data_IF_771220204408
#
_entry.id   IF_771220204408
#
_cell.length_a   1.000
_cell.length_b   1.000
_cell.length_c   1.000
_cell.angle_alpha   90.00
_cell.angle_beta   90.00
_cell.angle_gamma   90.00
#
_symmetry.space_group_name_H-M   'P 1'
#
loop_
_entity.id
_entity.type
_entity.pdbx_description
1 polymer ?
#
# COMPACT_ATOMS: atom_id res chain seq x y z
N UNK A 1 -18.13 7.13 -30.72
CA UNK A 1 -18.05 6.02 -29.60
C UNK A 1 -16.48 6.19 -28.91
N UNK A 2 -16.95 6.92 -27.58
CA UNK A 2 -15.23 6.96 -27.04
C UNK A 2 -15.99 7.32 -25.16
N UNK A 3 -16.77 6.19 -24.84
CA UNK A 3 -17.01 7.06 -23.36
C UNK A 3 -15.78 6.47 -22.18
N UNK A 4 -14.76 7.30 -21.70
CA UNK A 4 -13.82 7.37 -20.90
C UNK A 4 -14.80 7.07 -19.71
N UNK A 5 -14.57 5.47 -19.06
CA UNK A 5 -14.49 5.62 -17.87
C UNK A 5 -13.96 6.15 -16.94
N UNK A 6 -14.35 7.23 -16.45
CA UNK A 6 -13.92 7.83 -14.93
C UNK A 6 -13.82 6.92 -13.88
N UNK A 7 -13.07 6.27 -13.87
CA UNK A 7 -12.94 5.69 -12.27
C UNK A 7 -12.88 7.26 -10.96
N UNK A 8 -13.73 7.21 -10.38
CA UNK A 8 -13.72 8.52 -9.59
C UNK A 8 -12.92 7.96 -8.40
N UNK A 9 -12.06 8.53 -7.77
CA UNK A 9 -11.05 7.96 -6.88
C UNK A 9 -11.81 8.18 -5.63
N UNK A 10 -12.00 7.12 -5.01
CA UNK A 10 -12.52 6.42 -3.45
C UNK A 10 -11.17 6.11 -3.02
N UNK A 11 -10.28 7.50 -2.61
CA UNK A 11 -8.98 7.05 -1.95
C UNK A 11 -9.15 7.30 -0.77
N UNK A 12 -9.79 7.93 -0.32
CA UNK A 12 -8.99 8.07 1.16
C UNK A 12 -9.66 7.55 2.83
N UNK A 13 -10.11 6.15 2.49
CA UNK A 13 -10.09 5.30 3.74
C UNK A 13 -9.91 3.88 3.90
N UNK A 14 -8.79 3.51 2.77
CA UNK A 14 -8.40 2.02 2.97
C UNK A 14 -7.26 2.19 2.69
N UNK A 15 -6.15 3.05 3.06
CA UNK A 15 -4.56 3.00 3.28
C UNK A 15 -4.08 2.17 4.45
N UNK A 16 -4.73 2.56 5.63
CA UNK A 16 -4.31 1.71 6.70
C UNK A 16 -4.97 0.77 7.62
N UNK A 17 -5.47 0.03 6.40
CA UNK A 17 -6.12 -1.63 7.22
C UNK A 17 -5.82 -2.59 6.62
N UNK A 18 -4.38 -2.43 6.08
CA UNK A 18 -3.68 -3.79 5.41
C UNK A 18 -2.95 -4.76 6.26
N UNK A 19 -2.85 -4.14 8.01
CA UNK A 19 -2.15 -4.96 8.86
C UNK A 19 -3.43 -6.12 9.39
N UNK A 20 -4.74 -5.99 9.60
CA UNK A 20 -5.79 -6.10 9.80
C UNK A 20 -6.04 -7.58 9.90
N UNK A 21 -5.51 -8.52 8.38
CA UNK A 21 -5.93 -9.65 8.04
C UNK A 21 -4.27 -10.66 7.51
N UNK A 22 -3.14 -9.85 7.81
CA UNK A 22 -1.75 -10.75 8.08
C UNK A 22 -1.66 -11.07 9.36
N UNK A 23 -2.62 -10.75 10.45
CA UNK A 23 -2.28 -11.07 11.63
C UNK A 23 -3.64 -12.35 11.80
N UNK A 24 -4.63 -12.32 10.84
CA UNK A 24 -4.85 -13.44 11.67
C UNK A 24 -4.56 -15.38 11.18
N UNK A 25 -3.53 -15.10 10.01
CA UNK A 25 -3.06 -16.32 9.46
C UNK A 25 -1.63 -16.73 10.08
N UNK A 26 -1.00 -15.88 11.44
CA UNK A 26 0.05 -16.57 11.80
C UNK A 26 1.63 -16.33 11.00
N UNK A 27 1.43 -15.74 9.90
CA UNK A 27 2.64 -15.36 9.34
C UNK A 27 3.12 -13.92 8.94
N UNK A 28 3.94 -13.22 9.50
CA UNK A 28 4.56 -11.98 9.48
C UNK A 28 4.19 -11.51 8.14
N UNK A 29 4.39 -10.17 8.53
CA UNK A 29 4.56 -9.48 6.91
C UNK A 29 5.82 -10.36 5.97
N UNK A 30 6.08 -10.61 4.47
CA UNK A 30 6.67 -11.14 4.25
C UNK A 30 7.97 -9.85 4.24
N UNK A 31 9.25 -9.90 3.95
CA UNK A 31 10.31 -9.68 4.15
C UNK A 31 10.70 -9.19 2.61
N UNK A 32 11.18 -7.95 2.63
CA UNK A 32 11.85 -7.15 1.38
C UNK A 32 12.45 -8.47 0.20
N UNK A 33 13.16 -9.58 0.99
CA UNK A 33 13.53 -10.35 0.41
C UNK A 33 12.44 -11.32 -0.28
N UNK A 34 11.80 -11.43 0.58
CA UNK A 34 10.51 -12.63 0.33
C UNK A 34 9.73 -12.44 -0.84
N UNK A 35 9.72 -10.80 -1.06
CA UNK A 35 8.53 -9.81 -1.72
C UNK A 35 9.54 -9.84 -3.07
N UNK A 36 10.85 -9.45 -3.11
CA UNK A 36 11.75 -9.86 -4.26
C UNK A 36 12.04 -11.36 -5.15
N UNK A 37 11.84 -12.16 -4.13
CA UNK A 37 11.80 -13.74 -4.50
C UNK A 37 10.62 -13.72 -5.36
N UNK A 38 9.67 -13.19 -4.59
CA UNK A 38 8.31 -13.97 -5.18
C UNK A 38 7.93 -12.89 -6.84
N UNK A 39 8.35 -11.81 -7.03
CA UNK A 39 8.44 -11.05 -7.96
C UNK A 39 9.26 -11.90 -8.85
N UNK A 40 10.47 -12.35 -8.81
CA UNK A 40 11.54 -12.99 -9.21
C UNK A 40 11.09 -14.14 -9.90
N UNK A 41 10.28 -15.33 -9.32
CA UNK A 41 9.62 -16.17 -9.52
C UNK A 41 8.38 -16.10 -10.98
N UNK A 42 8.35 -14.99 -10.49
CA UNK A 42 7.00 -14.74 -11.59
C UNK A 42 7.32 -13.94 -13.02
N UNK A 43 7.94 -13.17 -12.68
CA UNK A 43 8.98 -12.41 -14.36
C UNK A 43 10.23 -12.72 -14.51
N UNK A 44 11.14 -13.50 -13.93
CA UNK A 44 12.66 -13.89 -14.08
C UNK A 44 13.32 -12.61 -13.91
N UNK A 45 13.55 -11.93 -12.72
CA UNK A 45 14.26 -10.31 -12.58
C UNK A 45 15.45 -10.72 -12.37
N UNK A 46 16.22 -10.13 -13.37
CA UNK A 46 17.94 -9.87 -13.57
C UNK A 46 18.24 -9.05 -11.86
N UNK A 47 20.05 -9.11 -11.69
CA UNK A 47 20.51 -9.40 -10.40
C UNK A 47 20.06 -7.58 -10.50
N UNK A 48 20.32 -6.71 -11.63
CA UNK A 48 19.81 -5.26 -11.20
C UNK A 48 18.84 -5.40 -10.49
N UNK A 49 18.03 -5.56 -11.21
CA UNK A 49 16.46 -5.44 -11.24
C UNK A 49 15.92 -5.93 -9.30
N UNK A 50 16.79 -7.52 -8.87
CA UNK A 50 16.07 -7.64 -7.62
C UNK A 50 17.10 -6.30 -6.50
N UNK A 51 18.12 -5.74 -7.48
CA UNK A 51 18.97 -4.77 -6.05
C UNK A 51 18.13 -3.63 -6.26
N UNK A 52 17.20 -3.16 -7.32
CA UNK A 52 16.87 -1.52 -7.34
C UNK A 52 15.71 -1.76 -6.43
N UNK A 53 14.57 -3.11 -6.67
CA UNK A 53 13.38 -3.68 -5.84
C UNK A 53 13.60 -3.55 -4.46
N UNK A 54 14.91 -4.36 -3.92
CA UNK A 54 15.00 -4.87 -2.96
C UNK A 54 15.45 -3.17 -2.07
N UNK A 55 15.91 -2.08 -2.37
CA UNK A 55 16.51 -0.63 -2.08
C UNK A 55 15.08 -0.12 -2.20
N UNK A 56 14.37 -0.23 -2.74
CA UNK A 56 12.96 0.50 -2.80
C UNK A 56 11.99 0.58 -1.80
N UNK A 57 11.71 -0.80 -2.05
CA UNK A 57 10.86 -1.68 -0.53
C UNK A 57 11.40 -1.51 0.94
N UNK A 58 13.33 -1.30 0.91
CA UNK A 58 13.43 -1.15 2.27
C UNK A 58 13.07 0.49 2.31
N UNK A 59 13.14 1.68 1.88
CA UNK A 59 13.07 2.66 1.42
C UNK A 59 11.95 3.12 2.19
N UNK A 60 10.85 2.46 1.12
CA UNK A 60 9.40 2.17 1.24
C UNK A 60 9.08 2.03 3.06
N UNK A 61 9.97 0.83 3.54
CA UNK A 61 9.58 0.47 4.84
C UNK A 61 10.37 1.50 6.01
N UNK A 62 11.26 1.99 5.64
CA UNK A 62 11.97 2.89 6.96
C UNK A 62 11.04 4.42 6.89
N UNK A 63 10.62 4.82 5.47
CA UNK A 63 9.55 6.04 5.01
C UNK A 63 8.06 5.71 5.89
N UNK A 64 7.97 4.73 5.69
CA UNK A 64 6.19 4.41 6.52
C UNK A 64 6.70 4.45 7.71
N UNK A 65 7.58 3.71 8.56
CA UNK A 65 7.94 3.47 9.87
C UNK A 65 8.40 4.67 10.82
N UNK A 66 8.66 5.77 9.75
CA UNK A 66 8.90 7.29 10.18
C UNK A 66 7.51 7.91 10.24
N UNK A 67 7.25 7.77 9.57
CA UNK A 67 5.70 8.51 9.07
C UNK A 67 4.93 8.50 9.87
N UNK A 68 4.39 7.07 10.53
CA UNK A 68 3.33 6.00 10.99
C UNK A 68 3.75 6.96 12.53
N UNK A 69 4.88 7.04 12.96
CA UNK A 69 5.72 7.18 14.67
C UNK A 69 5.37 8.85 14.23
N UNK A 70 5.23 9.97 13.24
CA UNK A 70 5.35 11.17 13.68
C UNK A 70 3.91 11.25 13.57
N UNK A 71 2.94 10.89 12.60
CA UNK A 71 1.33 11.30 12.91
C UNK A 71 0.68 10.37 14.03
N UNK A 72 1.64 9.26 14.68
CA UNK A 72 1.00 8.93 16.18
C UNK A 72 1.14 9.97 17.15
N UNK A 73 1.86 10.86 17.35
CA UNK A 73 2.78 11.76 17.80
C UNK A 73 1.43 12.90 17.66
N UNK A 74 1.60 13.27 16.08
CA UNK A 74 0.52 14.95 16.19
C UNK A 74 -0.54 14.61 16.69
N UNK A 75 -1.34 12.83 16.08
CA UNK A 75 -2.40 12.54 16.77
C UNK A 75 -2.45 12.62 18.27
N UNK A 76 -1.92 11.91 19.16
CA UNK A 76 -1.42 12.05 20.66
C UNK A 76 -1.06 14.59 20.56
N UNK A 77 -0.58 14.62 20.41
CA UNK A 77 -1.24 16.30 20.22
C UNK A 77 -2.16 16.71 20.82
N UNK A 78 -3.01 16.54 19.13
CA UNK A 78 -4.04 16.82 19.01
C UNK A 78 -4.87 16.68 20.13
N UNK A 79 -4.96 15.15 20.47
CA UNK A 79 -5.86 15.03 22.13
C UNK A 79 -5.44 15.78 23.18
N UNK A 80 -4.50 16.10 23.28
CA UNK A 80 -3.59 16.55 24.71
C UNK A 80 -4.33 17.94 24.87
N UNK A 81 -4.11 18.56 23.44
CA UNK A 81 -5.06 19.84 23.53
C UNK A 81 -6.47 19.95 23.85
N UNK A 82 -7.25 19.13 23.67
CA UNK A 82 -8.68 18.86 24.37
C UNK A 82 -8.62 19.28 25.72
N UNK A 83 -9.14 20.76 25.90
CA UNK A 83 -8.92 21.04 27.51
C UNK A 83 -9.47 22.57 27.73
N UNK A 84 -10.11 22.87 28.75
CA UNK A 84 -11.00 24.07 29.10
C UNK A 84 -10.48 25.51 28.45
N UNK A 85 -9.10 25.62 28.03
CA UNK A 85 -7.98 26.80 28.23
C UNK A 85 -7.30 26.57 27.38
N UNK A 86 -7.83 26.13 25.58
CA UNK A 86 -7.19 24.96 24.57
C UNK A 86 -6.44 26.72 23.77
N UNK A 87 -5.25 25.91 23.18
CA UNK A 87 -4.83 26.75 22.17
C UNK A 87 -5.27 26.65 20.97
N UNK A 88 -5.80 27.42 20.51
CA UNK A 88 -6.31 27.56 18.72
C UNK A 88 -5.15 27.54 18.08
N UNK A 89 -4.05 28.05 18.41
CA UNK A 89 -2.75 28.54 17.48
C UNK A 89 -2.39 26.33 17.21
N UNK A 90 -1.96 26.80 18.61
CA UNK A 90 -1.53 25.41 18.87
C UNK A 90 -2.18 23.96 18.07
N UNK A 91 -3.51 24.19 18.50
CA UNK A 91 -4.28 22.94 17.46
C UNK A 91 -4.23 22.76 15.78
N UNK A 92 -4.30 23.99 16.12
CA UNK A 92 -4.34 23.99 13.92
C UNK A 92 -2.91 24.29 13.38
N UNK A 93 -2.06 24.50 14.09
CA UNK A 93 -0.35 24.06 13.62
C UNK A 93 0.14 22.17 13.74
N UNK A 94 -0.43 21.87 14.44
CA UNK A 94 -0.29 20.44 14.77
C UNK A 94 -1.52 19.87 13.89
N UNK A 95 -2.83 20.14 13.58
CA UNK A 95 -3.43 19.30 12.28
C UNK A 95 -2.51 19.67 10.79
N UNK A 96 -2.37 20.78 10.84
CA UNK A 96 -1.53 21.45 9.62
C UNK A 96 -0.39 20.69 9.11
N UNK A 97 1.01 19.98 10.27
CA UNK A 97 1.81 19.35 10.29
C UNK A 97 1.10 18.05 9.90
N UNK A 98 0.09 17.37 10.57
CA UNK A 98 -0.36 16.29 10.09
C UNK A 98 -1.51 15.93 8.89
N UNK A 99 -1.81 17.21 8.12
CA UNK A 99 -2.02 17.23 7.15
C UNK A 99 -1.13 17.38 6.10
N UNK A 100 -0.02 17.83 6.15
CA UNK A 100 0.82 18.08 5.42
C UNK A 100 1.69 16.72 5.14
N UNK A 101 1.72 15.82 6.30
CA UNK A 101 2.35 14.41 6.64
C UNK A 101 1.64 13.70 5.67
N UNK A 102 -0.05 13.42 5.81
CA UNK A 102 -0.76 12.55 5.11
C UNK A 102 0.04 13.70 3.59
N UNK A 103 -0.07 14.56 2.97
CA UNK A 103 0.30 14.68 1.57
C UNK A 103 1.60 14.53 0.71
N UNK A 104 2.61 14.01 2.11
CA UNK A 104 3.74 13.58 2.03
C UNK A 104 3.66 12.11 1.47
N UNK A 105 3.06 11.69 2.36
CA UNK A 105 2.73 9.49 2.27
C UNK A 105 2.20 9.92 1.16
N UNK A 106 1.23 10.02 0.73
CA UNK A 106 0.22 10.15 -0.56
C UNK A 106 1.50 10.28 -1.57
N UNK A 107 2.16 11.31 -1.51
CA UNK A 107 2.73 11.44 -3.13
C UNK A 107 4.25 10.74 -3.36
N UNK A 108 4.72 10.18 -1.99
CA UNK A 108 6.10 9.37 -2.00
C UNK A 108 5.24 7.74 -2.48
N UNK A 109 4.08 7.43 -1.79
CA UNK A 109 3.67 6.29 -1.86
C UNK A 109 3.52 5.97 -3.75
N UNK A 110 3.27 7.24 -3.68
CA UNK A 110 2.36 6.91 -5.92
C UNK A 110 3.86 7.16 -6.14
N UNK A 111 4.70 7.58 -5.50
CA UNK A 111 6.17 7.60 -6.49
C UNK A 111 6.70 6.36 -6.97
N UNK A 112 7.12 6.06 -4.96
CA UNK A 112 7.54 4.67 -5.00
C UNK A 112 7.04 3.64 -6.03
N UNK A 113 5.37 3.63 -6.00
CA UNK A 113 5.12 2.50 -7.02
C UNK A 113 5.37 2.91 -8.18
N UNK A 114 5.57 4.29 -9.22
CA UNK A 114 5.89 4.26 -10.40
C UNK A 114 7.39 4.12 -10.41
N UNK A 115 8.16 3.99 -9.19
CA UNK A 115 9.62 3.74 -9.44
C UNK A 115 10.06 2.13 -9.75
N UNK A 116 9.07 1.86 -8.92
CA UNK A 116 8.92 -0.02 -8.92
C UNK A 116 8.61 -0.26 -10.29
N UNK A 117 7.57 0.32 -10.71
CA UNK A 117 6.69 -0.56 -12.11
C UNK A 117 8.04 0.14 -13.32
N UNK A 118 9.02 1.30 -12.98
CA UNK A 118 10.30 1.44 -14.22
C UNK A 118 10.90 0.49 -13.84
N UNK A 119 11.09 -0.35 -12.90
CA UNK A 119 12.07 -1.30 -13.08
C UNK A 119 11.87 -2.20 -13.74
N UNK A 120 10.74 -2.95 -13.92
CA UNK A 120 10.21 -3.94 -14.95
C UNK A 120 10.74 -3.59 -16.58
N UNK A 121 10.75 -4.39 -17.52
CA UNK A 121 10.58 -4.62 -18.59
C UNK A 121 9.11 -4.20 -18.91
N UNK A 122 8.79 -3.37 -20.16
CA UNK A 122 7.21 -3.84 -20.46
C UNK A 122 6.66 -5.41 -21.17
N UNK A 123 7.33 -6.55 -21.04
CA UNK A 123 7.44 -7.59 -21.30
C UNK A 123 7.06 -8.51 -19.80
N UNK A 124 7.69 -7.94 -18.90
CA UNK A 124 7.65 -8.52 -17.65
C UNK A 124 6.29 -7.70 -16.37
N UNK A 125 6.18 -6.43 -17.09
CA UNK A 125 4.60 -5.84 -16.81
C UNK A 125 3.48 -6.53 -17.62
N UNK A 126 3.37 -7.23 -18.68
CA UNK A 126 2.56 -7.82 -19.52
C UNK A 126 2.39 -9.55 -18.63
N UNK A 127 3.46 -9.60 -18.58
CA UNK A 127 3.47 -11.12 -17.21
C UNK A 127 3.01 -10.82 -16.18
N UNK A 128 3.32 -9.65 -15.25
CA UNK A 128 2.75 -9.96 -14.28
C UNK A 128 0.81 -9.61 -14.24
N UNK A 129 0.66 -8.52 -14.99
CA UNK A 129 -0.77 -8.54 -15.23
C UNK A 129 -1.62 -9.62 -15.68
N UNK A 130 -1.31 -10.67 -16.61
CA UNK A 130 -1.42 -12.05 -16.71
C UNK A 130 -1.52 -12.64 -15.96
N UNK A 131 -0.38 -12.95 -15.02
CA UNK A 131 -0.62 -13.32 -13.57
C UNK A 131 -1.21 -13.46 -13.10
N UNK A 132 -1.70 -12.12 -12.40
CA UNK A 132 -3.15 -11.35 -11.73
C UNK A 132 -4.03 -11.71 -12.10
N UNK A 133 -4.88 -11.80 -13.59
CA UNK A 133 -5.72 -11.89 -14.18
C UNK A 133 -5.96 -13.32 -14.11
N UNK A 134 -5.08 -14.59 -14.13
CA UNK A 134 -5.19 -15.64 -13.62
C UNK A 134 -5.49 -15.99 -12.14
N UNK A 135 -4.91 -15.47 -11.61
CA UNK A 135 -5.00 -15.29 -9.83
C UNK A 135 -6.76 -15.01 -9.93
N UNK A 136 -6.81 -13.83 -10.10
CA UNK A 136 -8.41 -13.29 -10.03
C UNK A 136 -9.55 -14.27 -10.80
N UNK A 137 -9.50 -14.77 -11.76
CA UNK A 137 -10.15 -15.94 -12.21
C UNK A 137 -10.61 -17.06 -11.53
N UNK A 138 -9.47 -17.66 -10.95
CA UNK A 138 -9.23 -19.05 -10.28
C UNK A 138 -10.01 -18.51 -8.62
N UNK A 139 -9.75 -17.23 -8.27
CA UNK A 139 -10.77 -16.45 -6.87
C UNK A 139 -11.96 -16.68 -7.03
N UNK A 140 -11.92 -16.03 -8.27
CA UNK A 140 -14.10 -15.89 -8.54
C UNK A 140 -14.69 -17.64 -8.98
N UNK A 141 -13.67 -18.51 -9.57
CA UNK A 141 -14.45 -19.93 -9.37
C UNK A 141 -14.62 -20.66 -8.31
N UNK A 142 -13.14 -20.34 -7.37
CA UNK A 142 -13.65 -21.15 -6.13
C UNK A 142 -14.76 -20.23 -5.17
N UNK A 143 -14.84 -19.10 -5.37
CA UNK A 143 -16.26 -18.41 -4.61
C UNK A 143 -17.30 -19.01 -4.86
N UNK A 144 -17.55 -18.75 -6.31
CA UNK A 144 -18.69 -20.11 -6.76
C UNK A 144 -19.10 -21.00 -6.84
N UNK A 145 -18.09 -22.14 -6.31
CA UNK A 145 -18.13 -23.26 -5.98
C UNK A 145 -18.27 -23.58 -4.45
N UNK A 146 -17.82 -22.70 -3.82
CA UNK A 146 -18.31 -22.27 -2.09
C UNK A 146 -19.59 -21.91 -1.76
N UNK A 147 -20.20 -21.24 -2.75
CA UNK A 147 -21.76 -20.41 -2.75
C UNK A 147 -22.78 -21.68 -3.25
N UNK A 148 -22.26 -22.72 -4.31
CA UNK A 148 -22.82 -23.91 -4.81
C UNK A 148 -23.13 -24.56 -3.57
N UNK A 149 -22.23 -25.05 -2.88
CA UNK A 149 -21.57 -26.15 -2.07
C UNK A 149 -22.82 -25.46 -0.75
N UNK A 150 -22.74 -24.25 -0.41
CA UNK A 150 -23.72 -23.61 0.99
C UNK A 150 -25.07 -23.28 0.65
N UNK A 151 -25.38 -22.86 -0.58
CA UNK A 151 -26.47 -23.03 -0.74
C UNK A 151 -27.80 -23.93 -1.62
N UNK A 152 -26.94 -25.50 -1.13
CA UNK A 152 -27.77 -26.32 -1.58
C UNK A 152 -28.25 -27.40 -0.05
#
# INVERSE_FOLDING_TARGET
MHVAKLFLPAVAALAFSVPAMAQQMGGGAPSVDDQVNQLDEMVDLNDGQKEELSNLLTQMQDDVGANEQEAQQLQQQLSEHVQPDYDEAAIRADAERLGDLTAEMTADSIIIQSQIEGVFTQGQRDQLDEAVAQQQEQMQQQMQEQMQQQGG
#
